data_IF_955421956671
#
_entry.id   IF_955421956671
#
_cell.length_a   1.000
_cell.length_b   1.000
_cell.length_c   1.000
_cell.angle_alpha   90.00
_cell.angle_beta   90.00
_cell.angle_gamma   90.00
#
_symmetry.space_group_name_H-M   'P 1'
#
loop_
_entity.id
_entity.type
_entity.pdbx_description
1 polymer ?
#
# COMPACT_ATOMS: atom_id res chain seq x y z
N UNK A 1 11.47 17.96 0.30
CA UNK A 1 12.31 18.34 1.90
C UNK A 1 13.80 18.71 2.55
N UNK A 2 14.53 18.43 1.73
CA UNK A 2 15.71 18.42 1.96
C UNK A 2 16.48 19.77 1.44
N UNK A 3 15.85 20.31 0.87
CA UNK A 3 16.25 21.77 0.35
C UNK A 3 15.67 22.87 0.82
N UNK A 4 14.23 22.65 1.31
CA UNK A 4 13.70 24.10 2.02
C UNK A 4 13.81 24.08 3.47
N UNK A 5 13.94 22.54 4.03
CA UNK A 5 13.80 22.27 5.46
C UNK A 5 13.16 21.39 6.10
N UNK A 6 13.83 20.10 6.54
CA UNK A 6 12.40 19.15 6.70
C UNK A 6 11.45 19.37 8.14
N UNK A 7 11.99 19.97 8.68
CA UNK A 7 10.73 20.60 10.00
C UNK A 7 9.87 21.02 9.11
N UNK A 8 10.53 22.55 8.48
CA UNK A 8 8.94 23.28 7.96
C UNK A 8 8.36 22.50 6.66
N UNK A 9 9.04 21.39 5.99
CA UNK A 9 8.22 20.60 5.04
C UNK A 9 7.21 19.29 5.92
N UNK A 10 7.66 19.27 6.78
CA UNK A 10 6.84 18.18 7.65
C UNK A 10 5.61 18.89 8.50
N UNK A 11 5.82 20.12 9.04
CA UNK A 11 4.67 20.94 9.44
C UNK A 11 3.99 21.56 8.01
N UNK A 12 4.06 21.76 7.35
CA UNK A 12 3.21 21.92 6.35
C UNK A 12 2.42 20.89 5.33
N UNK A 13 2.90 19.84 5.74
CA UNK A 13 2.56 18.35 5.46
C UNK A 13 1.54 18.28 6.84
N UNK A 14 1.75 18.45 7.96
CA UNK A 14 -0.07 18.42 8.77
C UNK A 14 -0.57 18.94 8.86
N UNK A 15 -0.07 20.68 8.40
CA UNK A 15 -1.40 21.81 8.16
C UNK A 15 -2.39 21.35 7.04
N UNK A 16 -1.32 20.82 6.05
CA UNK A 16 -2.27 20.41 4.61
C UNK A 16 -3.20 19.16 4.81
N UNK A 17 -2.51 18.25 5.44
CA UNK A 17 -3.28 16.90 5.69
C UNK A 17 -4.79 16.91 6.66
N UNK A 18 -4.36 18.03 8.12
CA UNK A 18 -5.81 17.94 8.74
C UNK A 18 -6.36 19.22 8.99
N UNK A 19 -6.16 19.95 7.21
CA UNK A 19 -6.97 21.06 6.97
C UNK A 19 -8.26 20.17 5.62
N UNK A 20 -6.85 18.99 4.75
CA UNK A 20 -7.60 18.40 3.86
C UNK A 20 -9.21 17.46 5.00
N UNK A 21 -8.55 16.53 5.86
CA UNK A 21 -9.56 15.79 7.02
C UNK A 21 -10.31 16.36 7.53
N UNK A 22 -10.12 17.92 7.78
CA UNK A 22 -11.44 18.74 8.34
C UNK A 22 -12.54 19.06 7.44
N UNK A 23 -11.85 19.47 6.11
CA UNK A 23 -13.02 19.73 4.79
C UNK A 23 -13.35 18.58 4.66
N UNK A 24 -12.64 17.46 4.51
CA UNK A 24 -13.81 15.99 4.42
C UNK A 24 -14.84 15.44 5.47
N UNK A 25 -14.46 16.11 7.10
CA UNK A 25 -15.68 16.19 7.45
C UNK A 25 -16.59 16.77 7.56
N UNK A 26 -16.51 18.07 6.74
CA UNK A 26 -17.15 18.81 6.55
C UNK A 26 -18.21 18.99 5.20
N UNK A 27 -17.61 17.75 4.27
CA UNK A 27 -18.27 17.81 2.50
C UNK A 27 -19.74 17.91 2.79
N UNK A 28 -20.42 18.51 2.14
CA UNK A 28 -21.99 18.68 1.43
C UNK A 28 -21.93 17.38 0.64
N UNK A 29 -21.21 17.69 -0.40
CA UNK A 29 -21.08 16.75 -1.61
C UNK A 29 -19.94 15.46 -1.81
N UNK A 30 -20.83 14.92 -2.33
CA UNK A 30 -19.13 14.06 -3.35
C UNK A 30 -18.14 14.87 -3.61
N UNK A 31 -18.27 15.58 -4.75
CA UNK A 31 -17.70 16.63 -5.30
C UNK A 31 -16.07 17.20 -4.52
N UNK A 32 -17.05 17.74 -3.23
CA UNK A 32 -16.24 18.78 -2.34
C UNK A 32 -15.23 17.80 -1.67
N UNK A 33 -15.83 16.48 -1.31
CA UNK A 33 -15.39 15.20 -0.36
C UNK A 33 -14.32 14.85 -1.24
N UNK A 34 -13.92 14.78 -2.72
CA UNK A 34 -13.07 14.60 -3.49
C UNK A 34 -12.16 15.69 -3.34
N UNK A 35 -12.53 16.83 -3.81
CA UNK A 35 -11.73 18.15 -3.67
C UNK A 35 -10.83 17.99 -2.24
N UNK A 36 -11.68 17.38 -1.14
CA UNK A 36 -11.07 18.13 0.27
C UNK A 36 -9.54 16.43 0.03
N UNK A 37 -10.10 15.79 0.30
CA UNK A 37 -9.11 14.26 -0.34
C UNK A 37 -7.96 14.22 -1.10
N UNK A 38 -7.67 14.95 -2.22
CA UNK A 38 -6.96 15.43 -3.05
C UNK A 38 -5.80 16.62 -2.22
N UNK A 39 -6.80 17.28 -1.07
CA UNK A 39 -5.56 18.17 -0.66
C UNK A 39 -5.05 17.56 0.84
N UNK A 40 -5.58 16.53 1.61
CA UNK A 40 -5.40 15.83 2.70
C UNK A 40 -4.32 14.46 1.71
N UNK A 41 -4.10 14.15 0.71
CA UNK A 41 -3.61 13.43 -0.03
C UNK A 41 -2.10 13.59 -0.40
N UNK A 42 -2.27 15.32 -0.87
CA UNK A 42 -0.96 16.09 -1.03
C UNK A 42 -0.59 16.50 0.78
N UNK A 43 -1.23 16.69 1.36
CA UNK A 43 -0.08 16.50 2.63
C UNK A 43 0.22 15.19 3.33
N UNK A 44 -0.01 14.53 3.19
CA UNK A 44 0.19 12.91 2.70
C UNK A 44 1.54 12.55 2.44
N UNK A 45 1.35 12.85 1.29
CA UNK A 45 2.65 12.55 0.14
C UNK A 45 3.65 13.91 0.55
N UNK A 46 3.46 14.91 1.66
CA UNK A 46 4.63 15.96 1.82
C UNK A 46 5.18 15.24 3.64
N UNK A 47 3.90 14.89 4.13
CA UNK A 47 4.46 14.55 5.55
C UNK A 47 5.07 13.57 6.06
N UNK A 48 4.70 12.10 5.07
CA UNK A 48 5.35 10.91 5.33
C UNK A 48 7.20 10.75 4.95
N UNK A 49 7.58 11.17 4.35
CA UNK A 49 9.20 11.68 3.57
C UNK A 49 9.83 12.40 4.44
N UNK A 50 9.05 13.30 4.57
CA UNK A 50 9.15 14.08 5.46
C UNK A 50 9.57 14.35 7.05
N UNK A 51 8.95 13.08 7.52
CA UNK A 51 8.85 12.01 9.04
C UNK A 51 9.84 11.92 8.57
N UNK A 52 10.12 10.54 8.08
CA UNK A 52 11.36 9.49 7.81
C UNK A 52 12.51 10.36 7.77
N UNK A 53 12.77 11.70 7.02
CA UNK A 53 14.04 11.75 7.21
C UNK A 53 14.19 13.34 8.11
N UNK A 54 13.11 13.14 9.23
CA UNK A 54 13.42 13.92 10.14
C UNK A 54 13.85 12.56 11.44
N UNK A 55 13.48 11.60 11.04
CA UNK A 55 14.06 10.51 12.12
C UNK A 55 15.57 10.09 11.42
N UNK A 56 15.82 10.06 10.76
CA UNK A 56 17.49 10.20 9.55
C UNK A 56 17.93 11.28 10.13
N UNK A 57 17.92 12.03 9.94
CA UNK A 57 19.03 13.48 10.82
C UNK A 57 19.12 13.27 12.71
N UNK A 58 17.96 13.30 13.21
CA UNK A 58 17.83 13.15 14.30
C UNK A 58 18.69 12.16 15.22
N UNK A 59 18.64 10.87 14.50
CA UNK A 59 19.65 10.19 15.85
C UNK A 59 20.90 9.96 14.71
N UNK A 60 21.77 9.36 15.96
CA UNK A 60 23.41 8.88 15.00
C UNK A 60 23.08 7.72 14.40
N UNK A 61 23.90 7.13 13.66
CA UNK A 61 24.10 6.32 12.50
C UNK A 61 23.78 5.12 13.30
N UNK A 62 24.68 4.96 14.29
CA UNK A 62 23.84 3.42 15.11
C UNK A 62 22.76 2.94 15.92
N UNK A 63 22.11 4.17 15.89
CA UNK A 63 20.66 4.30 16.78
C UNK A 63 19.38 3.79 15.23
N UNK A 64 20.15 4.50 13.71
CA UNK A 64 18.64 4.55 12.91
C UNK A 64 18.06 3.56 12.56
N UNK A 65 18.58 2.14 12.39
CA UNK A 65 17.95 1.15 12.33
C UNK A 65 16.83 1.17 13.25
N UNK A 66 17.12 1.15 14.57
CA UNK A 66 16.29 1.24 15.78
C UNK A 66 14.78 2.23 15.39
N UNK A 67 15.30 3.41 14.86
CA UNK A 67 14.13 4.33 15.04
C UNK A 67 13.68 3.78 13.92
N UNK A 68 14.12 4.00 12.80
CA UNK A 68 13.27 3.39 11.62
C UNK A 68 12.44 1.96 12.16
N UNK A 69 12.99 1.35 12.25
CA UNK A 69 12.06 0.09 12.60
C UNK A 69 10.81 0.68 13.77
N UNK A 70 11.04 1.49 14.78
CA UNK A 70 10.00 2.39 15.73
C UNK A 70 8.96 3.17 14.92
N UNK A 71 9.54 3.94 13.80
CA UNK A 71 9.03 4.76 12.65
C UNK A 71 7.61 3.58 12.08
N UNK A 72 8.43 2.64 11.80
CA UNK A 72 7.49 1.53 10.64
C UNK A 72 6.67 0.91 11.82
N UNK A 73 7.00 0.58 13.08
CA UNK A 73 6.18 -0.53 14.15
C UNK A 73 4.62 0.59 14.35
N UNK A 74 4.99 1.83 14.38
CA UNK A 74 3.97 2.59 14.82
C UNK A 74 3.08 3.33 13.48
N UNK A 75 3.30 3.02 12.57
CA UNK A 75 2.63 2.78 11.36
C UNK A 75 1.76 1.49 11.32
N UNK A 76 2.47 0.39 11.63
CA UNK A 76 1.80 -1.10 11.21
C UNK A 76 0.76 -1.15 12.66
N UNK A 77 1.45 -0.78 13.54
CA UNK A 77 -0.23 -0.40 14.90
C UNK A 77 -1.19 0.37 14.56
N UNK A 78 -1.11 1.97 13.86
CA UNK A 78 -2.13 2.52 13.52
C UNK A 78 -3.03 1.73 12.16
N UNK A 79 -2.14 1.13 11.43
CA UNK A 79 -3.06 0.75 10.11
C UNK A 79 -3.44 -0.74 10.80
N UNK A 80 -3.31 -1.35 11.93
CA UNK A 80 -3.98 -2.43 12.78
C UNK A 80 -5.13 -1.60 13.16
N UNK A 81 -5.27 -0.75 13.98
CA UNK A 81 -5.96 -0.34 14.51
C UNK A 81 -7.49 0.65 14.18
N UNK A 82 -6.71 1.16 12.80
CA UNK A 82 -7.56 1.83 12.08
C UNK A 82 -8.91 1.49 11.15
N UNK A 83 -8.69 0.61 11.12
CA UNK A 83 -10.29 -0.73 10.67
C UNK A 83 -11.48 -0.70 11.96
N UNK A 84 -10.89 -1.11 13.09
CA UNK A 84 -11.64 -1.27 14.20
C UNK A 84 -12.03 0.47 14.79
N UNK A 85 -11.47 0.94 15.04
CA UNK A 85 -11.59 2.49 15.57
C UNK A 85 -12.74 3.56 14.62
N UNK A 86 -12.21 3.17 13.46
CA UNK A 86 -12.59 3.82 12.01
C UNK A 86 -14.68 2.93 12.44
N UNK A 87 -14.22 1.69 11.92
CA UNK A 87 -15.80 1.01 12.51
C UNK A 87 -16.73 1.36 13.56
N UNK A 88 -15.64 1.48 14.85
CA UNK A 88 -17.09 1.62 15.87
C UNK A 88 -17.00 3.23 15.87
N UNK A 89 -16.31 4.26 15.10
CA UNK A 89 -16.59 5.83 15.18
C UNK A 89 -18.08 5.99 14.16
N UNK A 90 -17.94 5.33 12.59
CA UNK A 90 -19.10 5.13 11.87
C UNK A 90 -20.41 5.03 11.96
N UNK A 91 -20.54 3.50 13.25
CA UNK A 91 -21.31 2.87 13.68
C UNK A 91 -22.10 3.59 14.51
N UNK A 92 -20.81 4.40 15.74
CA UNK A 92 -21.99 5.16 16.52
C UNK A 92 -21.89 6.47 16.55
N UNK A 93 -21.35 6.78 15.41
CA UNK A 93 -21.26 8.97 15.18
C UNK A 93 -21.87 9.02 13.95
N UNK A 94 -21.02 9.04 13.18
CA UNK A 94 -21.09 9.21 11.30
C UNK A 94 -19.61 8.74 10.69
N UNK A 95 -19.59 8.30 9.57
CA UNK A 95 -18.41 8.47 8.72
C UNK A 95 -17.51 9.64 8.67
N UNK A 96 -18.05 10.86 8.68
CA UNK A 96 -17.73 12.65 9.35
C UNK A 96 -16.60 12.79 10.13
N UNK A 97 -16.97 11.28 11.34
CA UNK A 97 -15.95 11.61 12.45
C UNK A 97 -14.55 10.69 12.56
N UNK A 98 -14.54 9.56 11.18
CA UNK A 98 -13.29 9.50 10.81
C UNK A 98 -12.30 10.23 10.40
N UNK A 99 -13.13 11.45 10.02
CA UNK A 99 -11.77 12.60 9.23
C UNK A 99 -11.31 12.97 10.59
N UNK A 100 -12.82 13.57 11.77
CA UNK A 100 -12.36 14.35 12.54
C UNK A 100 -11.69 13.75 13.69
N UNK A 101 -11.21 12.76 13.84
CA UNK A 101 -9.92 11.96 14.50
C UNK A 101 -8.84 12.56 14.57
N UNK A 102 -8.65 12.77 13.05
CA UNK A 102 -6.99 13.24 12.94
C UNK A 102 -6.96 14.63 13.33
N UNK A 103 -7.54 15.26 13.18
CA UNK A 103 -7.60 17.15 13.77
C UNK A 103 -6.84 17.23 15.11
N UNK A 104 -7.56 16.26 16.18
CA UNK A 104 -6.15 16.60 17.61
C UNK A 104 -4.75 16.17 17.17
N UNK A 105 -4.66 14.62 16.90
CA UNK A 105 -3.69 14.11 16.58
C UNK A 105 -2.68 15.25 15.11
N UNK A 106 -3.06 16.02 14.16
CA UNK A 106 -2.48 16.99 13.41
C UNK A 106 -2.18 17.94 14.27
N UNK A 107 -2.97 18.70 15.16
CA UNK A 107 -2.96 19.47 16.27
C UNK A 107 -1.41 19.27 17.06
N UNK A 108 -1.71 17.64 17.65
CA UNK A 108 -0.86 17.89 18.67
C UNK A 108 0.38 17.44 17.70
N UNK A 109 0.77 17.15 16.88
CA UNK A 109 1.60 16.93 16.09
C UNK A 109 2.47 18.15 15.55
N UNK A 110 1.99 18.91 15.09
CA UNK A 110 2.68 20.67 14.81
C UNK A 110 2.72 21.05 16.01
N UNK A 111 1.97 21.34 16.80
CA UNK A 111 2.09 21.72 18.15
C UNK A 111 3.91 21.36 18.76
N UNK A 112 4.03 19.91 18.93
CA UNK A 112 5.18 20.09 19.57
C UNK A 112 5.99 20.13 18.35
N UNK A 113 6.13 19.25 17.04
CA UNK A 113 6.70 19.59 15.88
C UNK A 113 7.56 20.70 16.07
N UNK A 114 6.52 22.09 16.21
CA UNK A 114 7.51 23.16 16.26
C UNK A 114 8.34 23.49 17.38
N UNK A 115 8.15 22.84 18.24
CA UNK A 115 8.49 22.84 19.85
C UNK A 115 10.08 21.95 19.96
N UNK A 116 9.45 20.91 19.07
CA UNK A 116 10.51 19.33 19.51
C UNK A 116 12.29 19.62 18.60
N UNK A 117 11.11 19.82 16.97
CA UNK A 117 12.04 19.21 15.98
C UNK A 117 13.42 20.40 15.85
N UNK A 118 14.43 19.98 15.41
CA UNK A 118 15.23 20.52 15.44
C UNK A 118 15.10 20.98 13.08
N UNK A 119 15.59 22.43 12.75
CA UNK A 119 15.39 22.78 11.82
C UNK A 119 16.10 21.85 10.82
N UNK A 120 16.19 21.94 9.29
CA UNK A 120 17.62 20.89 9.18
C UNK A 120 17.48 21.26 7.64
N UNK A 121 18.22 21.72 6.81
CA UNK A 121 18.40 21.42 5.63
C UNK A 121 20.06 20.83 5.13
N UNK A 122 19.91 20.04 3.74
CA UNK A 122 20.99 19.49 3.32
C UNK A 122 21.85 20.91 2.62
N UNK A 123 23.10 20.68 3.40
CA UNK A 123 24.17 22.02 2.41
C UNK A 123 24.06 21.77 1.30
N UNK A 124 24.11 20.04 0.38
CA UNK A 124 24.11 20.35 -0.85
C UNK A 124 23.06 18.90 -1.52
N UNK A 125 21.49 19.46 -1.35
CA UNK A 125 20.85 19.00 -1.38
C UNK A 125 20.58 18.21 -3.25
N UNK A 126 21.65 18.62 -4.17
CA UNK A 126 21.55 18.06 -5.23
C UNK A 126 20.24 18.90 -6.75
N UNK A 127 20.16 18.07 -7.81
CA UNK A 127 19.47 19.00 -8.32
C UNK A 127 17.93 18.55 -8.22
N UNK A 128 16.66 18.86 -8.23
CA UNK A 128 15.56 19.03 -8.52
C UNK A 128 15.18 17.89 -9.71
N UNK A 129 14.12 16.51 -9.15
CA UNK A 129 14.19 15.62 -10.47
C UNK A 129 13.27 16.55 -11.29
N UNK A 130 13.43 15.96 -12.37
CA UNK A 130 12.59 16.28 -13.82
C UNK A 130 11.51 16.70 -13.35
N UNK A 131 10.61 17.86 -13.50
CA UNK A 131 9.68 18.62 -13.34
C UNK A 131 8.48 17.02 -14.54
N UNK A 132 9.08 17.45 -15.52
CA UNK A 132 8.12 16.82 -16.43
C UNK A 132 8.01 15.42 -16.29
N UNK A 133 8.97 14.87 -15.88
CA UNK A 133 9.06 13.30 -15.67
C UNK A 133 7.83 13.27 -14.68
N UNK A 134 7.98 13.66 -13.27
CA UNK A 134 6.85 13.74 -12.25
C UNK A 134 5.49 14.20 -12.87
N UNK A 135 5.48 14.95 -13.67
CA UNK A 135 3.56 15.20 -13.91
C UNK A 135 3.50 14.00 -15.13
N UNK A 136 4.28 13.80 -16.13
CA UNK A 136 4.13 12.51 -16.70
C UNK A 136 4.03 11.13 -15.70
N UNK A 137 4.43 10.71 -14.96
CA UNK A 137 4.46 9.93 -14.01
C UNK A 137 2.89 9.86 -13.17
N UNK A 138 2.73 11.01 -12.97
CA UNK A 138 1.52 11.01 -12.41
C UNK A 138 0.66 11.19 -12.95
N UNK A 139 0.13 11.70 -13.93
CA UNK A 139 -0.42 12.15 -14.95
C UNK A 139 -0.52 10.51 -15.68
N UNK A 140 -0.06 9.19 -16.11
CA UNK A 140 0.02 7.97 -16.55
C UNK A 140 -1.10 7.45 -15.58
N UNK A 141 -0.03 7.15 -13.95
CA UNK A 141 -0.92 6.83 -13.10
C UNK A 141 -1.90 6.79 -12.90
N UNK A 142 -2.82 8.30 -13.03
CA UNK A 142 -3.75 9.27 -12.88
C UNK A 142 -4.55 8.55 -14.09
N UNK A 143 -4.23 8.74 -14.90
CA UNK A 143 -5.25 8.08 -16.42
C UNK A 143 -5.56 6.26 -16.24
N UNK A 144 -4.39 5.62 -15.91
CA UNK A 144 -4.61 3.93 -15.66
C UNK A 144 -5.91 4.33 -14.62
N UNK A 145 -5.99 4.27 -13.48
CA UNK A 145 -6.84 4.54 -12.41
C UNK A 145 -7.98 5.27 -12.74
N UNK A 146 -8.00 6.27 -13.59
CA UNK A 146 -8.93 6.74 -13.94
C UNK A 146 -10.31 6.02 -14.91
N UNK A 147 -9.45 5.36 -15.56
CA UNK A 147 -9.94 4.69 -16.61
C UNK A 147 -10.39 3.08 -15.90
N UNK A 148 -9.29 2.62 -15.34
CA UNK A 148 -10.46 1.37 -14.09
C UNK A 148 -11.35 1.62 -13.48
N UNK A 149 -11.79 2.90 -12.52
CA UNK A 149 -12.52 3.29 -11.48
C UNK A 149 -13.95 3.48 -12.47
N UNK A 150 -13.25 4.17 -13.50
CA UNK A 150 -14.66 4.64 -14.69
C UNK A 150 -15.50 3.26 -15.35
N UNK A 151 -14.85 2.15 -15.19
CA UNK A 151 -15.43 0.73 -15.96
C UNK A 151 -16.53 0.49 -16.08
N UNK A 152 -17.63 0.58 -14.24
CA UNK A 152 -18.57 0.37 -14.38
C UNK A 152 -19.55 1.49 -15.17
N UNK A 153 -19.46 2.40 -15.18
CA UNK A 153 -20.35 3.41 -16.17
C UNK A 153 -19.92 3.34 -17.50
N UNK A 154 -18.51 2.96 -18.13
CA UNK A 154 -18.15 3.20 -19.38
C UNK A 154 -18.36 1.68 -19.75
N UNK A 155 -17.95 0.86 -19.32
CA UNK A 155 -17.57 -0.41 -19.54
C UNK A 155 -16.46 -0.83 -20.18
N UNK A 156 -15.56 -2.26 -19.99
CA UNK A 156 -14.60 -2.38 -20.14
C UNK A 156 -14.05 -2.70 -22.07
N UNK A 157 -15.28 -2.42 -22.62
CA UNK A 157 -14.94 -2.35 -24.15
C UNK A 157 -15.22 -1.28 -24.47
N UNK A 158 -15.59 -0.22 -24.42
CA UNK A 158 -15.97 1.18 -24.60
C UNK A 158 -15.04 2.14 -24.93
N UNK A 159 -15.00 2.72 -26.03
CA UNK A 159 -14.42 3.59 -26.67
C UNK A 159 -13.44 4.54 -25.94
N UNK A 160 -14.33 4.91 -24.94
CA UNK A 160 -14.09 5.82 -23.82
C UNK A 160 -12.66 5.29 -23.01
N UNK A 161 -12.92 4.24 -22.74
CA UNK A 161 -12.12 3.42 -21.60
C UNK A 161 -11.03 2.93 -22.39
N UNK A 162 -11.15 2.28 -23.26
CA UNK A 162 -9.72 1.95 -24.52
C UNK A 162 -9.00 3.47 -25.25
N UNK A 163 -9.31 4.37 -25.00
CA UNK A 163 -8.94 5.88 -25.40
C UNK A 163 -8.16 6.03 -24.45
N UNK A 164 -8.76 5.96 -22.84
CA UNK A 164 -7.94 6.54 -21.81
C UNK A 164 -6.58 5.85 -21.69
N UNK A 165 -6.72 4.26 -21.63
CA UNK A 165 -5.82 3.48 -21.39
C UNK A 165 -4.78 3.89 -22.41
N UNK A 166 -5.17 3.85 -23.55
CA UNK A 166 -4.23 3.84 -24.86
C UNK A 166 -3.29 5.61 -24.53
N UNK A 167 -3.92 6.28 -24.02
CA UNK A 167 -3.51 7.92 -23.72
C UNK A 167 -2.58 7.41 -22.74
N UNK A 168 -2.95 6.63 -21.40
CA UNK A 168 -2.13 6.63 -20.69
C UNK A 168 -0.86 5.88 -20.90
N UNK A 169 -1.11 4.86 -21.94
CA UNK A 169 0.29 4.22 -22.26
C UNK A 169 1.20 5.20 -22.61
N UNK A 170 0.57 5.64 -23.68
CA UNK A 170 1.46 6.93 -24.18
C UNK A 170 2.62 7.95 -23.56
N UNK A 171 1.42 8.56 -22.60
CA UNK A 171 1.65 8.96 -21.56
C UNK A 171 3.21 8.81 -20.62
N UNK A 172 2.94 6.93 -20.60
CA UNK A 172 3.73 6.68 -19.54
C UNK A 172 4.77 6.27 -20.46
N UNK A 173 4.55 6.20 -21.84
CA UNK A 173 5.82 5.81 -22.97
C UNK A 173 6.82 7.19 -22.91
N UNK A 174 6.07 8.02 -22.46
CA UNK A 174 6.47 9.35 -22.85
C UNK A 174 7.58 9.68 -21.39
N UNK A 175 7.13 9.07 -20.37
CA UNK A 175 7.84 9.24 -19.39
C UNK A 175 9.27 8.57 -19.07
N UNK A 176 8.67 7.26 -19.39
CA UNK A 176 10.29 6.13 -20.06
C UNK A 176 10.87 6.68 -21.15
N UNK A 177 10.68 7.56 -21.89
CA UNK A 177 11.41 8.13 -22.99
C UNK A 177 12.32 9.00 -22.51
N UNK A 178 11.45 9.94 -21.42
CA UNK A 178 12.32 11.42 -20.68
C UNK A 178 13.03 11.14 -19.87
N UNK A 179 12.87 9.74 -18.83
CA UNK A 179 14.00 9.32 -17.81
C UNK A 179 15.43 7.81 -18.73
N UNK A 180 15.28 8.29 -19.85
CA UNK A 180 16.32 7.56 -20.64
C UNK A 180 17.37 8.84 -21.25
N UNK A 181 16.62 9.68 -21.36
CA UNK A 181 17.37 10.97 -21.98
C UNK A 181 17.97 12.05 -20.79
N UNK A 182 17.41 11.88 -19.98
CA UNK A 182 17.86 12.89 -18.71
C UNK A 182 18.51 12.91 -17.89
N UNK A 183 19.66 13.83 -17.23
CA UNK A 183 20.87 13.81 -16.21
C UNK A 183 20.45 13.47 -15.03
N UNK A 184 18.94 13.87 -14.73
CA UNK A 184 18.80 13.30 -13.29
C UNK A 184 17.11 13.11 -13.47
N UNK A 185 16.80 11.37 -13.90
CA UNK A 185 15.89 11.06 -14.09
C UNK A 185 14.51 11.28 -13.12
N UNK A 186 14.15 11.08 -12.92
CA UNK A 186 13.26 11.06 -11.33
C UNK A 186 12.98 9.48 -10.66
N UNK A 187 13.57 8.46 -12.09
CA UNK A 187 13.07 7.37 -11.96
C UNK A 187 14.76 6.40 -12.44
N UNK A 188 15.83 6.57 -12.22
CA UNK A 188 16.97 5.63 -12.86
C UNK A 188 16.76 4.17 -13.32
N UNK A 189 16.10 4.09 -14.46
CA UNK A 189 15.34 2.77 -15.29
C UNK A 189 16.11 1.38 -14.99
N UNK A 190 17.97 1.73 -14.55
CA UNK A 190 18.84 0.48 -14.35
C UNK A 190 17.72 0.28 -13.32
N UNK A 191 17.49 0.64 -12.35
CA UNK A 191 16.43 -0.24 -10.73
C UNK A 191 15.75 -1.34 -11.81
N UNK A 192 15.37 -0.77 -13.17
CA UNK A 192 14.15 -2.59 -13.30
C UNK A 192 15.48 -3.64 -13.78
N UNK A 193 16.26 -3.13 -14.12
CA UNK A 193 17.45 -4.32 -14.38
C UNK A 193 18.21 -5.47 -13.18
N UNK A 194 17.63 -4.67 -12.05
CA UNK A 194 18.01 -5.43 -11.03
C UNK A 194 16.58 -6.46 -10.68
N UNK A 195 17.25 -7.93 -10.87
CA UNK A 195 16.04 -8.79 -11.09
C UNK A 195 15.06 -8.87 -9.58
N UNK A 196 15.78 -9.01 -8.58
CA UNK A 196 15.07 -8.30 -7.37
C UNK A 196 13.67 -7.25 -7.46
N UNK A 197 14.72 -5.87 -7.64
CA UNK A 197 13.76 -5.02 -8.23
C UNK A 197 12.47 -5.10 -8.83
N UNK A 198 12.63 -6.07 -10.18
CA UNK A 198 11.58 -6.33 -11.13
C UNK A 198 10.52 -6.61 -10.52
N UNK A 199 10.50 -8.31 -10.16
CA UNK A 199 10.37 -9.59 -9.97
C UNK A 199 9.31 -8.98 -8.40
N UNK A 200 9.79 -8.38 -7.26
CA UNK A 200 9.31 -8.32 -6.36
C UNK A 200 8.44 -6.85 -6.36
N UNK A 201 8.23 -5.72 -7.24
CA UNK A 201 7.25 -5.01 -8.05
C UNK A 201 6.05 -5.33 -8.61
N UNK A 202 6.64 -6.72 -9.46
CA UNK A 202 5.18 -7.42 -10.21
C UNK A 202 4.60 -8.08 -9.34
N UNK A 203 5.08 -8.66 -8.33
CA UNK A 203 4.41 -9.72 -7.22
C UNK A 203 3.52 -8.51 -6.28
N UNK A 204 4.27 -7.36 -5.94
CA UNK A 204 3.43 -6.34 -5.17
C UNK A 204 2.46 -5.62 -5.81
N UNK A 205 2.41 -5.60 -7.34
CA UNK A 205 1.01 -5.44 -7.93
C UNK A 205 0.02 -6.23 -7.65
N UNK A 206 0.54 -7.56 -7.78
CA UNK A 206 -0.96 -8.97 -7.65
C UNK A 206 -0.72 -8.81 -6.60
N UNK A 207 0.16 -9.00 -5.49
CA UNK A 207 -0.48 -8.97 -4.11
C UNK A 207 -1.36 -7.59 -3.78
N UNK A 208 -1.05 -6.57 -4.48
CA UNK A 208 -1.97 -5.45 -4.03
C UNK A 208 -3.66 -5.48 -4.48
N UNK A 209 -3.24 -5.96 -5.79
CA UNK A 209 -4.95 -6.03 -6.36
C UNK A 209 -5.87 -7.51 -5.38
N UNK A 210 -5.16 -8.53 -5.06
CA UNK A 210 -5.94 -9.62 -4.07
C UNK A 210 -6.09 -9.48 -2.60
N UNK A 211 -5.35 -8.37 -2.35
CA UNK A 211 -5.15 -7.37 -0.78
C UNK A 211 -6.79 -6.64 -0.80
N UNK A 212 -6.52 -5.80 -1.64
CA UNK A 212 -7.72 -5.23 -1.42
C UNK A 212 -8.92 -5.69 -1.75
N UNK A 213 -8.94 -5.94 -3.29
CA UNK A 213 -10.47 -6.86 -3.49
C UNK A 213 -10.66 -7.87 -2.45
N UNK A 214 -10.01 -8.60 -2.01
CA UNK A 214 -10.14 -9.31 -0.38
C UNK A 214 -11.02 -8.35 0.87
N UNK A 215 -9.73 -7.27 1.03
CA UNK A 215 -10.48 -6.72 1.83
C UNK A 215 -11.93 -6.18 2.02
N UNK A 216 -12.16 -5.39 0.57
CA UNK A 216 -13.21 -4.70 0.57
C UNK A 216 -14.36 -5.67 0.23
N UNK A 217 -14.01 -6.79 -0.53
CA UNK A 217 -14.95 -8.14 -0.86
C UNK A 217 -15.56 -9.11 0.25
N UNK A 218 -14.80 -9.16 1.44
CA UNK A 218 -14.99 -9.37 2.79
C UNK A 218 -16.13 -8.87 3.07
N UNK A 219 -15.65 -7.62 3.69
CA UNK A 219 -16.65 -6.68 4.76
C UNK A 219 -17.81 -6.41 3.62
N UNK A 220 -18.38 -6.55 2.40
CA UNK A 220 -19.53 -6.33 1.59
C UNK A 220 -19.55 -7.86 1.70
N UNK A 221 -19.03 -8.67 1.59
CA UNK A 221 -19.38 -10.40 1.91
C UNK A 221 -20.41 -10.47 4.01
N UNK A 222 -19.70 -9.93 4.53
CA UNK A 222 -20.43 -9.88 5.61
C UNK A 222 -21.34 -8.52 5.94
N UNK A 223 -21.41 -7.65 5.55
CA UNK A 223 -22.17 -6.69 5.75
C UNK A 223 -23.77 -7.19 4.85
N UNK A 224 -23.62 -7.60 3.37
CA UNK A 224 -24.93 -7.41 2.73
C UNK A 224 -25.01 -8.67 2.37
N UNK A 225 -24.15 -10.02 2.62
CA UNK A 225 -24.69 -11.13 2.50
C UNK A 225 -24.76 -12.49 3.88
N UNK A 226 -24.09 -11.86 5.04
CA UNK A 226 -24.36 -12.03 6.72
C UNK A 226 -25.40 -10.97 6.87
N UNK A 227 -25.78 -9.84 6.70
CA UNK A 227 -25.99 -9.56 7.52
C UNK A 227 -25.52 -8.66 8.56
N UNK A 228 -24.47 -8.65 9.05
CA UNK A 228 -23.71 -8.14 9.72
C UNK A 228 -23.99 -6.41 10.02
N UNK A 229 -23.63 -6.26 11.02
CA UNK A 229 -23.53 -4.83 11.40
C UNK A 229 -21.95 -4.22 10.90
N UNK A 230 -21.67 -3.02 10.90
CA UNK A 230 -20.87 -2.32 10.19
C UNK A 230 -19.80 -2.69 11.92
N UNK A 231 -19.72 -2.34 12.46
CA UNK A 231 -19.32 -3.11 13.50
C UNK A 231 -18.73 -4.33 13.56
N UNK A 232 -19.68 -5.39 13.30
CA UNK A 232 -19.72 -6.31 13.58
C UNK A 232 -18.39 -6.98 12.46
N UNK A 233 -18.93 -6.46 11.31
CA UNK A 233 -18.30 -6.87 10.60
C UNK A 233 -16.36 -6.30 10.21
N UNK A 234 -16.78 -4.82 10.88
CA UNK A 234 -15.10 -4.90 11.10
C UNK A 234 -14.25 -5.42 12.01
N UNK A 235 -14.85 -5.69 13.68
CA UNK A 235 -14.14 -7.12 14.25
C UNK A 235 -14.35 -8.35 13.60
N UNK A 236 -14.86 -8.51 12.77
CA UNK A 236 -14.47 -10.20 12.06
C UNK A 236 -13.51 -10.27 10.99
N UNK A 237 -13.34 -8.70 10.30
CA UNK A 237 -11.80 -8.99 9.77
C UNK A 237 -10.81 -8.46 10.45
N UNK A 238 -11.02 -7.41 11.70
CA UNK A 238 -9.66 -7.52 12.03
C UNK A 238 -8.40 -8.44 12.79
N UNK A 239 -9.17 -9.84 12.66
CA UNK A 239 -8.43 -11.05 13.27
C UNK A 239 -7.22 -11.17 12.46
N UNK A 240 -7.37 -10.85 10.94
CA UNK A 240 -6.77 -10.16 9.74
C UNK A 240 -5.00 -9.62 10.12
N UNK A 241 -5.83 -8.33 10.49
CA UNK A 241 -4.49 -7.51 10.76
C UNK A 241 -3.47 -8.08 12.38
N UNK A 242 -4.24 -8.50 13.21
CA UNK A 242 -3.96 -8.77 14.66
C UNK A 242 -3.02 -10.05 14.09
N UNK A 243 -3.45 -10.91 13.39
CA UNK A 243 -1.79 -12.29 12.71
C UNK A 243 -1.00 -11.60 12.30
N UNK A 244 -1.06 -10.57 11.33
CA UNK A 244 -0.07 -9.86 10.87
C UNK A 244 0.70 -9.30 11.62
N UNK A 245 0.18 -8.40 12.94
CA UNK A 245 0.81 -7.57 13.67
C UNK A 245 1.72 -8.63 14.75
N UNK A 246 0.66 -9.84 14.96
CA UNK A 246 1.77 -10.99 15.74
C UNK A 246 2.79 -11.57 15.09
N UNK A 247 2.83 -11.96 13.90
CA UNK A 247 3.89 -12.62 13.11
C UNK A 247 4.78 -11.89 12.44
N UNK A 248 4.53 -10.68 12.01
CA UNK A 248 5.37 -10.13 11.20
C UNK A 248 6.71 -10.19 11.27
N UNK A 249 7.23 -9.29 12.59
CA UNK A 249 8.33 -9.56 12.86
C UNK A 249 9.34 -10.30 13.07
N UNK A 250 8.44 -11.84 13.37
CA UNK A 250 9.06 -13.00 13.27
C UNK A 250 9.88 -13.73 12.41
N UNK A 251 8.57 -13.22 10.91
CA UNK A 251 8.91 -13.77 9.52
C UNK A 251 9.89 -12.56 9.30
N UNK A 252 10.03 -11.25 9.37
CA UNK A 252 11.11 -10.28 9.40
C UNK A 252 12.19 -10.83 9.61
N UNK A 253 12.62 -11.45 11.18
CA UNK A 253 13.30 -12.20 11.50
C UNK A 253 14.14 -13.48 10.78
N UNK A 254 12.79 -13.85 10.68
CA UNK A 254 13.69 -15.46 9.59
C UNK A 254 14.15 -14.97 8.05
N UNK A 255 13.34 -14.12 7.54
CA UNK A 255 13.92 -13.87 5.98
C UNK A 255 15.24 -13.23 6.14
N UNK A 256 15.54 -12.14 7.24
CA UNK A 256 17.26 -12.33 7.04
C UNK A 256 18.45 -13.63 7.26
N UNK A 257 17.30 -14.86 7.52
CA UNK A 257 18.37 -15.96 7.87
C UNK A 257 18.14 -16.43 6.42
N UNK A 258 17.02 -17.18 6.25
CA UNK A 258 16.65 -18.08 4.89
C UNK A 258 16.62 -17.51 3.48
N UNK A 259 16.28 -15.66 4.00
CA UNK A 259 15.76 -15.27 2.37
C UNK A 259 14.58 -15.34 2.11
N UNK A 260 14.12 -13.97 1.49
CA UNK A 260 12.73 -13.46 1.94
C UNK A 260 12.17 -14.40 0.27
N UNK A 261 12.52 -15.19 -0.59
CA UNK A 261 12.22 -16.08 -1.74
C UNK A 261 11.40 -17.50 -0.50
N UNK A 262 11.95 -18.02 0.23
CA UNK A 262 11.47 -18.72 0.79
C UNK A 262 10.27 -18.52 1.77
N UNK A 263 9.91 -17.42 2.22
CA UNK A 263 8.91 -16.72 2.67
C UNK A 263 7.58 -16.49 1.64
N UNK A 264 7.77 -16.11 0.95
CA UNK A 264 7.12 -15.44 0.00
C UNK A 264 6.12 -16.53 -0.61
N UNK A 265 6.89 -17.75 -1.20
CA UNK A 265 6.55 -18.73 -2.09
C UNK A 265 5.29 -19.51 -1.34
N UNK A 266 5.66 -20.34 0.19
CA UNK A 266 4.60 -20.49 1.05
C UNK A 266 3.52 -19.51 1.11
N UNK A 267 3.85 -18.03 1.50
CA UNK A 267 3.24 -17.31 2.02
C UNK A 267 2.22 -16.94 0.82
N UNK A 268 2.21 -17.49 -0.81
CA UNK A 268 1.37 -17.10 -1.46
C UNK A 268 0.32 -17.74 -1.62
N UNK A 269 0.97 -19.28 -1.45
CA UNK A 269 0.16 -20.40 -1.31
C UNK A 269 -1.21 -20.68 -0.46
N UNK A 270 -0.59 -19.92 0.75
CA UNK A 270 -1.66 -19.97 2.04
C UNK A 270 -2.05 -18.74 1.97
N UNK A 271 -2.35 -18.10 1.24
CA UNK A 271 -3.02 -16.76 1.16
C UNK A 271 -4.02 -17.55 -0.15
N UNK A 272 -3.61 -18.42 -1.12
CA UNK A 272 -4.52 -18.46 -2.02
C UNK A 272 -5.50 -19.73 -1.67
N UNK A 273 -4.70 -20.47 -0.83
CA UNK A 273 -6.00 -21.58 -0.34
C UNK A 273 -6.76 -20.98 0.41
N UNK A 274 -6.95 -19.59 1.26
CA UNK A 274 -7.81 -18.51 1.91
C UNK A 274 -9.08 -18.50 0.99
N UNK A 275 -8.96 -17.96 -0.31
CA UNK A 275 -9.90 -17.98 -0.86
C UNK A 275 -10.43 -19.00 -1.41
N UNK A 276 -9.67 -20.41 -1.39
CA UNK A 276 -10.06 -21.56 -1.81
C UNK A 276 -11.41 -22.09 -1.04
N UNK A 277 -11.06 -21.71 0.08
CA UNK A 277 -11.06 -22.34 1.15
C UNK A 277 -13.03 -21.49 1.30
N UNK A 278 -12.84 -20.17 1.39
CA UNK A 278 -14.39 -19.33 1.24
C UNK A 278 -14.99 -19.53 0.11
N UNK A 279 -14.44 -20.03 -1.06
CA UNK A 279 -15.17 -20.44 -2.05
C UNK A 279 -16.09 -21.93 -1.72
N UNK A 280 -15.27 -22.60 -1.01
CA UNK A 280 -15.81 -24.03 -0.66
C UNK A 280 -17.06 -24.14 0.41
N UNK A 281 -16.83 -23.30 1.54
CA UNK A 281 -17.13 -23.34 2.55
C UNK A 281 -18.36 -22.17 2.95
N UNK A 282 -18.09 -21.03 2.57
CA UNK A 282 -18.88 -20.01 2.19
C UNK A 282 -20.59 -20.25 1.96
N UNK A 283 -21.26 -19.85 3.15
CA UNK A 283 -22.78 -19.95 2.65
C UNK A 283 -23.29 -18.77 2.97
N UNK A 284 -24.37 -18.72 2.27
CA UNK A 284 -25.11 -17.48 2.71
C UNK A 284 -25.40 -17.58 4.59
N UNK A 285 -25.87 -18.27 5.32
CA UNK A 285 -26.00 -18.72 6.81
C UNK A 285 -24.45 -18.08 7.60
N UNK A 286 -24.99 -17.06 8.48
CA UNK A 286 -23.21 -16.80 8.65
C UNK A 286 -22.73 -17.98 9.89
N UNK A 287 -21.26 -18.38 9.48
CA UNK A 287 -20.62 -19.46 10.14
C UNK A 287 -19.30 -18.47 10.28
N UNK A 288 -19.26 -17.39 11.47
CA UNK A 288 -18.06 -16.67 11.55
C UNK A 288 -16.81 -18.02 12.39
N UNK A 289 -17.01 -18.63 13.42
CA UNK A 289 -16.17 -19.50 13.94
C UNK A 289 -15.71 -20.50 13.19
N UNK A 290 -16.58 -21.46 12.19
CA UNK A 290 -16.18 -22.81 11.54
C UNK A 290 -15.53 -21.98 10.34
N UNK A 291 -16.20 -21.16 9.29
CA UNK A 291 -15.34 -20.65 8.09
C UNK A 291 -14.57 -19.62 8.04
N UNK A 292 -15.44 -18.65 9.13
CA UNK A 292 -14.88 -17.29 8.14
C UNK A 292 -13.32 -16.90 9.14
N UNK A 293 -13.25 -17.05 10.58
CA UNK A 293 -12.19 -17.17 11.55
C UNK A 293 -11.15 -17.86 10.82
N UNK A 294 -11.23 -18.99 10.82
CA UNK A 294 -10.02 -20.16 10.19
C UNK A 294 -9.80 -19.38 8.74
N UNK A 295 -10.64 -18.98 8.08
CA UNK A 295 -9.78 -18.48 6.60
C UNK A 295 -9.30 -16.73 6.67
N UNK A 296 -9.51 -16.18 7.74
CA UNK A 296 -9.24 -14.81 7.86
C UNK A 296 -7.52 -14.88 8.55
N UNK A 297 -8.08 -15.81 9.82
CA UNK A 297 -6.41 -16.06 10.19
C UNK A 297 -5.33 -16.40 8.83
N UNK A 298 -5.37 -17.39 8.44
CA UNK A 298 -4.89 -18.13 7.52
C UNK A 298 -4.23 -17.37 6.55
N UNK A 299 -5.60 -16.44 6.02
CA UNK A 299 -4.81 -15.42 4.85
C UNK A 299 -4.41 -14.48 5.17
N UNK A 300 -4.62 -13.81 6.59
CA UNK A 300 -3.73 -12.91 7.90
C UNK A 300 -1.89 -13.53 7.76
N UNK A 301 -1.81 -14.94 8.12
CA UNK A 301 -0.60 -15.24 7.77
C UNK A 301 -0.11 -15.53 6.01
N UNK A 302 -0.88 -15.54 5.67
CA UNK A 302 -0.48 -15.78 3.81
C UNK A 302 0.29 -14.04 3.69
N UNK A 303 -0.70 -13.19 4.50
CA UNK A 303 -0.04 -11.53 3.90
C UNK A 303 0.77 -10.71 5.06
N UNK A 304 1.29 -11.68 6.20
CA UNK A 304 2.53 -11.42 7.35
C UNK A 304 3.99 -11.84 6.56
N UNK A 305 3.26 -13.30 5.60
CA UNK A 305 4.61 -13.99 4.85
C UNK A 305 4.70 -13.10 3.49
N UNK A 306 3.44 -12.21 2.61
CA UNK A 306 4.44 -11.78 1.61
C UNK A 306 4.47 -9.93 1.82
N UNK A 307 3.56 -9.23 2.34
CA UNK A 307 3.39 -7.95 2.60
C UNK A 307 4.86 -7.12 2.91
N UNK A 308 5.25 -7.60 3.92
CA UNK A 308 6.76 -7.31 4.29
C UNK A 308 7.59 -7.70 4.10
N UNK A 309 7.90 -8.57 3.65
CA UNK A 309 8.90 -9.30 2.54
C UNK A 309 8.93 -8.89 0.91
N UNK A 310 7.41 -8.65 0.08
CA UNK A 310 7.59 -7.98 -1.15
C UNK A 310 8.51 -6.38 -1.16
N UNK A 311 7.97 -5.73 -0.12
CA UNK A 311 8.72 -4.76 0.48
C UNK A 311 10.33 -4.73 0.52
N UNK A 312 10.76 -5.38 1.36
CA UNK A 312 12.25 -5.58 1.68
C UNK A 312 13.05 -5.96 0.66
N UNK A 313 11.90 -7.01 -0.39
CA UNK A 313 12.93 -7.66 -1.48
C UNK A 313 13.14 -6.61 -2.64
N UNK A 314 12.01 -5.72 -2.88
CA UNK A 314 11.96 -4.38 -3.52
C UNK A 314 12.82 -3.50 -3.57
N UNK A 315 13.71 -3.45 -2.35
CA UNK A 315 15.00 -2.18 -1.86
C UNK A 315 15.71 -2.81 -1.43
N UNK A 316 16.16 -4.13 -0.81
CA UNK A 316 17.35 -4.59 -0.24
C UNK A 316 18.57 -4.65 -1.41
N UNK A 317 18.36 -4.71 -2.30
CA UNK A 317 19.34 -4.51 -3.42
C UNK A 317 19.87 -3.58 -4.00
N UNK A 318 19.23 -2.25 -3.49
CA UNK A 318 19.29 -0.67 -3.95
C UNK A 318 20.24 0.05 -3.26
N UNK A 319 21.44 0.76 -4.14
CA UNK A 319 21.95 1.76 -3.99
C UNK A 319 21.13 2.93 -2.32
N UNK A 320 22.05 3.41 -1.57
CA UNK A 320 21.50 4.05 -0.94
C UNK A 320 20.80 5.03 -1.08
N UNK A 321 21.72 5.96 -2.07
CA UNK A 321 21.11 7.10 -2.88
C UNK A 321 19.77 6.74 -3.93
N UNK A 322 19.39 5.66 -4.17
CA UNK A 322 17.90 5.10 -5.14
C UNK A 322 17.00 4.48 -4.29
N UNK A 323 17.52 4.13 -2.90
CA UNK A 323 16.49 3.69 -1.60
C UNK A 323 14.94 4.47 -1.53
N UNK A 324 15.14 5.72 -1.44
CA UNK A 324 13.75 6.92 -1.87
C UNK A 324 12.95 6.58 -3.63
N UNK A 325 13.51 6.89 -4.75
CA UNK A 325 13.18 6.49 -5.87
C UNK A 325 12.29 4.76 -5.82
N UNK A 326 13.45 3.79 -5.23
CA UNK A 326 12.76 2.79 -5.41
C UNK A 326 11.49 2.51 -4.27
N UNK A 327 11.49 3.08 -3.46
CA UNK A 327 10.00 2.90 -2.59
C UNK A 327 8.99 3.54 -3.04
N UNK A 328 9.25 4.83 -3.52
CA UNK A 328 8.27 5.01 -4.06
C UNK A 328 7.86 4.28 -5.01
N UNK A 329 8.27 4.08 -6.18
CA UNK A 329 8.20 3.10 -6.79
C UNK A 329 6.75 1.94 -6.86
N UNK A 330 7.60 1.32 -5.26
CA UNK A 330 6.71 0.03 -4.76
C UNK A 330 5.84 0.74 -4.37
N UNK A 331 5.32 1.80 -3.75
CA UNK A 331 4.25 2.41 -3.50
C UNK A 331 3.24 3.08 -4.55
N UNK A 332 3.81 3.60 -5.38
CA UNK A 332 2.87 3.94 -6.45
C UNK A 332 2.08 2.36 -7.33
N UNK A 333 2.92 1.43 -7.34
CA UNK A 333 2.98 0.05 -8.21
C UNK A 333 2.17 -0.65 -6.91
N UNK A 334 1.84 -0.45 -5.98
CA UNK A 334 0.97 -1.06 -5.18
C UNK A 334 -0.29 -0.28 -4.82
N UNK A 335 -0.49 0.68 -5.03
CA UNK A 335 -1.57 1.92 -4.95
C UNK A 335 -2.64 1.42 -6.19
N UNK A 336 -1.69 1.54 -7.44
CA UNK A 336 -2.48 0.83 -8.80
C UNK A 336 -3.01 -0.29 -8.33
N UNK A 337 -2.14 -1.55 -7.85
CA UNK A 337 -2.90 -2.58 -7.79
C UNK A 337 -3.83 -2.42 -6.90
N UNK A 338 -3.93 -1.70 -5.56
CA UNK A 338 -4.90 -1.67 -4.78
C UNK A 338 -6.25 -0.98 -5.46
N UNK A 339 -6.11 0.35 -6.54
CA UNK A 339 -6.88 0.39 -7.20
C UNK A 339 -7.57 -0.22 -8.25
N UNK A 340 -6.77 -1.41 -8.55
CA UNK A 340 -7.29 -2.48 -9.64
C UNK A 340 -8.44 -3.69 -8.76
N UNK A 341 -7.97 -3.73 -7.55
CA UNK A 341 -8.34 -4.73 -6.76
C UNK A 341 -10.01 -4.39 -6.48
N UNK A 342 -10.03 -2.93 -6.13
CA UNK A 342 -11.09 -2.58 -5.58
C UNK A 342 -12.42 -2.44 -6.38
N UNK A 343 -12.06 -1.66 -7.78
CA UNK A 343 -12.81 -1.98 -8.95
C UNK A 343 -12.79 -3.39 -9.18
N UNK A 344 -12.47 -4.57 -9.39
CA UNK A 344 -12.96 -5.43 -9.85
C UNK A 344 -14.10 -6.27 -8.68
N UNK A 345 -13.94 -5.67 -7.48
CA UNK A 345 -14.92 -6.23 -6.39
C UNK A 345 -16.41 -5.73 -6.84
N UNK A 346 -16.02 -4.33 -6.99
CA UNK A 346 -17.01 -3.69 -7.19
C UNK A 346 -18.11 -4.27 -9.08
N UNK A 347 -17.02 -4.50 -9.76
CA UNK A 347 -17.53 -4.98 -11.10
C UNK A 347 -18.31 -6.59 -10.78
N UNK A 348 -17.35 -6.89 -9.99
CA UNK A 348 -18.26 -8.44 -9.87
C UNK A 348 -19.28 -8.63 -7.92
N UNK A 349 -19.21 -7.09 -7.42
CA UNK A 349 -20.95 -6.99 -6.60
C UNK A 349 -21.75 -5.99 -6.81
N UNK A 350 -21.41 -5.59 -8.33
CA UNK A 350 -22.79 -4.65 -8.65
C UNK A 350 -24.34 -5.19 -8.84
N UNK A 351 -24.29 -5.91 -9.41
CA UNK A 351 -25.83 -6.70 -10.52
C UNK A 351 -25.94 -7.97 -9.28
N UNK A 352 -25.63 -8.01 -8.31
CA UNK A 352 -26.19 -9.13 -7.16
C UNK A 352 -27.47 -9.15 -7.05
N UNK A 353 -28.30 -10.10 -7.15
CA UNK A 353 -29.67 -10.09 -6.54
C UNK A 353 -29.66 -11.35 -5.17
N UNK A 354 -30.80 -11.25 -4.46
CA UNK A 354 -30.29 -12.21 -3.60
C UNK A 354 -29.88 -13.75 -3.98
N UNK A 355 -30.28 -13.88 -5.19
CA UNK A 355 -30.38 -15.35 -5.55
C UNK A 355 -28.28 -15.61 -6.52
N UNK A 356 -27.90 -14.68 -6.94
CA UNK A 356 -26.79 -14.64 -6.93
C UNK A 356 -25.52 -13.69 -6.31
N UNK A 357 -25.99 -13.44 -5.29
CA UNK A 357 -25.19 -12.67 -4.29
C UNK A 357 -23.79 -13.47 -3.96
N UNK A 358 -23.76 -15.00 -3.55
CA UNK A 358 -22.40 -15.53 -3.56
C UNK A 358 -21.86 -15.65 -4.44
N UNK A 359 -22.38 -15.80 -5.78
CA UNK A 359 -21.52 -16.06 -7.22
C UNK A 359 -20.59 -14.68 -7.28
N UNK A 360 -20.98 -13.73 -6.80
CA UNK A 360 -19.90 -12.53 -6.94
C UNK A 360 -18.86 -12.28 -6.13
N UNK A 361 -19.38 -13.33 -5.00
CA UNK A 361 -18.27 -13.31 -3.88
C UNK A 361 -16.91 -14.35 -4.29
N UNK A 362 -17.70 -15.30 -5.04
CA UNK A 362 -16.92 -16.82 -5.13
C UNK A 362 -15.90 -15.89 -6.70
N UNK A 363 -16.39 -15.27 -7.31
CA UNK A 363 -15.33 -14.18 -8.03
C UNK A 363 -14.23 -13.29 -7.38
N UNK A 364 -14.68 -12.77 -6.17
CA UNK A 364 -13.75 -12.23 -5.45
C UNK A 364 -12.97 -13.30 -4.99
N UNK A 365 -13.40 -14.25 -4.50
CA UNK A 365 -12.18 -15.05 -3.23
C UNK A 365 -11.31 -15.88 -4.64
N UNK A 366 -11.90 -15.92 -6.24
CA UNK A 366 -11.13 -16.72 -7.07
C UNK A 366 -10.30 -15.62 -7.59
N UNK A 367 -10.49 -14.47 -7.71
CA UNK A 367 -9.16 -13.55 -8.05
C UNK A 367 -7.76 -13.65 -6.83
N UNK A 368 -8.92 -13.36 -5.44
CA UNK A 368 -7.50 -14.08 -4.12
C UNK A 368 -6.59 -14.96 -4.57
N UNK A 369 -7.76 -16.07 -4.93
CA UNK A 369 -6.78 -17.68 -4.90
C UNK A 369 -6.19 -17.46 -6.23
N UNK A 370 -6.08 -16.82 -7.26
CA UNK A 370 -5.75 -16.49 -8.49
C UNK A 370 -4.17 -15.53 -8.26
N UNK A 371 -4.48 -14.57 -7.45
CA UNK A 371 -3.50 -12.90 -7.32
C UNK A 371 -2.12 -14.41 -6.42
N UNK A 372 -2.51 -15.26 -5.05
CA UNK A 372 -1.50 -15.47 -4.33
C UNK A 372 -1.21 -16.90 -5.14
N UNK A 373 -1.89 -17.54 -6.59
CA UNK A 373 -0.73 -18.31 -7.00
C UNK A 373 0.33 -17.21 -8.00
N UNK A 374 -0.11 -16.55 -8.51
CA UNK A 374 0.67 -15.02 -9.16
C UNK A 374 1.69 -14.98 -8.33
N UNK A 375 1.47 -14.64 -7.28
CA UNK A 375 2.48 -13.95 -6.10
C UNK A 375 3.69 -15.10 -5.79
N UNK A 376 3.01 -16.33 -5.60
CA UNK A 376 3.82 -17.27 -5.90
C UNK A 376 4.99 -17.63 -6.88
N UNK A 377 4.55 -17.68 -8.18
CA UNK A 377 4.89 -17.71 -9.22
C UNK A 377 5.82 -17.11 -9.55
N UNK A 378 5.97 -15.06 -9.27
CA UNK A 378 6.72 -14.17 -9.54
C UNK A 378 7.80 -14.45 -8.34
N UNK A 379 7.07 -14.68 -7.10
CA UNK A 379 8.13 -14.77 -5.71
C UNK A 379 9.26 -15.48 -6.19
N UNK A 380 8.97 -16.89 -7.18
CA UNK A 380 10.09 -17.94 -7.09
C UNK A 380 10.89 -17.63 -8.28
N UNK A 381 10.94 -15.97 -9.19
CA UNK A 381 11.85 -15.54 -9.51
C UNK A 381 13.04 -14.74 -8.83
N UNK A 382 12.92 -14.33 -7.58
CA UNK A 382 13.80 -13.81 -7.10
C UNK A 382 14.41 -14.70 -6.48
N UNK A 383 15.72 -13.80 -6.77
CA UNK A 383 17.44 -14.33 -6.16
C UNK A 383 17.94 -13.92 -4.51
N UNK A 384 18.58 -14.98 -3.97
CA UNK A 384 18.54 -15.01 -2.58
C UNK A 384 19.92 -13.70 -2.86
N UNK A 385 19.77 -12.91 -2.31
CA UNK A 385 21.11 -11.63 -2.51
C UNK A 385 21.68 -12.11 -0.82
N UNK A 386 23.40 -12.52 -0.66
CA UNK A 386 24.30 -12.86 -0.10
C UNK A 386 23.89 -11.75 1.44
N UNK A 387 23.98 -12.19 2.37
CA UNK A 387 23.74 -11.58 3.82
C UNK A 387 25.20 -10.23 3.59
N UNK A 388 24.91 -9.02 4.01
CA UNK A 388 26.01 -7.84 3.79
C UNK A 388 26.83 -8.51 4.33
N UNK A 389 27.61 -9.34 5.30
CA UNK A 389 28.52 -9.63 5.86
C UNK A 389 29.50 -9.98 5.01
N UNK A 390 28.90 -11.01 3.89
CA UNK A 390 29.51 -11.97 3.16
C UNK A 390 30.14 -10.64 1.98
N UNK A 391 29.54 -9.89 1.55
CA UNK A 391 29.57 -8.84 0.30
C UNK A 391 30.79 -7.55 0.91
N UNK A 392 30.83 -7.37 2.00
CA UNK A 392 31.94 -6.45 2.69
C UNK A 392 33.44 -7.84 2.68
N UNK A 393 33.01 -9.07 3.13
CA UNK A 393 34.29 -9.73 2.98
C UNK A 393 34.91 -10.14 1.83
N UNK A 394 33.59 -10.57 0.95
CA UNK A 394 34.16 -10.57 -0.56
C UNK A 394 34.67 -9.56 -1.48
N UNK A 395 34.52 -8.04 -0.91
CA UNK A 395 35.08 -7.23 -1.39
C UNK A 395 36.03 -6.89 -0.98
N UNK A 396 36.55 -7.48 0.24
CA UNK A 396 38.02 -7.07 0.90
C UNK A 396 39.14 -8.25 0.68
N UNK A 397 38.52 -9.38 -0.07
CA UNK A 397 39.36 -10.46 -0.47
C UNK A 397 39.43 -10.03 -1.68
N UNK A 398 38.59 -9.34 -2.87
CA UNK A 398 38.94 -8.79 -4.29
C UNK A 398 39.80 -7.61 -4.01
N UNK A 399 40.30 -6.99 -2.95
CA UNK A 399 41.70 -6.23 -3.09
C UNK A 399 42.73 -6.67 -2.19
#
# INVERSE_FOLDING_TARGET
ADRVGRRKMFLIGVVAFTTGSMLCGLAPNVQFLIVAEMLEAVGAAILVPSSLALVLQTFPREKIPVAVAIWGAIGAVAGAAGPTLGALVVDNLSWRWAFYINLPVGLFSFVLGRRVLPEGREANPGRLPDPVGVATLAGGIALVTYAIVQTNTWGWASARFIGTLVTAAAVLAMFVVRCSRVDNPVIHLSLFRANNFRWANAAMVVFAIGFNAMFLGNVLFLTRVWGYSILRAGLGISVGPLVVAATAPSFGKLAGRIGQRRLLVPGGLLWASGGILLIARATTTPDYLGTYLPTVALTGLGVALCLPQLSSAAVQGLPADQFGAGSAVGQAVRNLGSTLGVAMVIAFTTDLTAASALDGFHRVWGLLAACGVLVTLLSSRLIRLAPPVNQALAAASAH
#
